data_IF_559224601009
#
_entry.id   IF_559224601009
#
_cell.length_a   1.000
_cell.length_b   1.000
_cell.length_c   1.000
_cell.angle_alpha   90.00
_cell.angle_beta   90.00
_cell.angle_gamma   90.00
#
_symmetry.space_group_name_H-M   'P 1'
#
loop_
_entity.id
_entity.type
_entity.pdbx_description
1 polymer ?
#
# COMPACT_ATOMS: atom_id res chain seq x y z
N UNK A 1 -4.14 15.59 30.43
CA UNK A 1 -4.46 15.09 29.13
C UNK A 1 -5.43 14.09 29.17
N UNK A 2 -5.80 14.66 28.79
CA UNK A 2 -7.63 14.25 28.01
C UNK A 2 -8.16 14.31 26.86
N UNK A 3 -8.61 13.46 25.98
CA UNK A 3 -8.42 13.10 24.54
C UNK A 3 -7.29 13.02 23.43
N UNK A 4 -6.50 12.38 23.85
CA UNK A 4 -5.37 11.71 22.66
C UNK A 4 -6.25 10.55 22.34
N UNK A 5 -6.91 11.11 20.80
CA UNK A 5 -7.12 9.99 20.19
C UNK A 5 -5.97 8.86 20.36
N UNK A 6 -5.94 8.07 21.90
CA UNK A 6 -5.42 6.75 21.23
C UNK A 6 -5.09 5.71 20.17
N UNK A 7 -4.50 5.83 19.12
CA UNK A 7 -4.75 4.98 17.33
C UNK A 7 -4.91 3.56 17.96
N UNK A 8 -6.03 2.97 17.39
CA UNK A 8 -6.07 2.16 17.34
C UNK A 8 -4.53 1.09 16.45
N UNK A 9 -3.96 -0.31 16.73
CA UNK A 9 -3.27 -0.83 15.61
C UNK A 9 -3.92 -1.57 14.78
N UNK A 10 -5.05 -0.70 14.31
CA UNK A 10 -5.94 -0.74 13.47
C UNK A 10 -5.31 -2.10 11.86
N UNK A 11 -4.09 -1.91 11.50
CA UNK A 11 -3.42 -2.23 10.64
C UNK A 11 -2.74 -3.72 10.59
N UNK A 12 -2.74 -3.87 11.62
CA UNK A 12 -2.01 -5.40 12.13
C UNK A 12 -3.05 -6.28 11.50
N UNK A 13 -4.03 -6.85 12.28
CA UNK A 13 -5.03 -7.48 11.56
C UNK A 13 -4.81 -7.74 10.45
N UNK A 14 -5.05 -6.54 9.29
CA UNK A 14 -5.13 -6.70 8.17
C UNK A 14 -3.57 -7.21 7.63
N UNK A 15 -2.87 -5.95 7.80
CA UNK A 15 -1.10 -6.91 7.57
C UNK A 15 -1.22 -8.37 7.43
N UNK A 16 -1.61 -8.87 8.91
CA UNK A 16 -1.20 -10.62 9.33
C UNK A 16 -2.41 -11.58 8.45
N UNK A 17 -3.39 -11.11 7.84
CA UNK A 17 -4.50 -11.15 7.28
C UNK A 17 -4.10 -11.42 5.30
N UNK A 18 -3.41 -10.92 5.11
CA UNK A 18 -2.33 -10.36 3.85
C UNK A 18 -1.59 -11.40 3.65
N UNK A 19 -0.65 -11.74 4.59
CA UNK A 19 0.65 -12.47 4.38
C UNK A 19 -0.42 -14.03 4.69
N UNK A 20 -1.20 -14.07 5.85
CA UNK A 20 -2.22 -15.38 5.47
C UNK A 20 -2.73 -15.69 3.41
N UNK A 21 -2.80 -14.68 2.95
CA UNK A 21 -3.75 -15.07 1.83
C UNK A 21 -2.47 -14.59 0.45
N UNK A 22 -1.28 -14.46 0.68
CA UNK A 22 0.02 -14.20 0.02
C UNK A 22 0.82 -15.68 0.79
N UNK A 23 0.83 -16.16 1.28
CA UNK A 23 0.75 -17.84 1.88
C UNK A 23 0.10 -18.88 0.95
N UNK A 24 -1.45 -18.71 1.20
CA UNK A 24 -2.71 -19.24 0.04
C UNK A 24 -1.86 -19.33 -0.94
N UNK A 25 -1.84 -18.13 -1.15
CA UNK A 25 -1.46 -17.78 -3.03
C UNK A 25 0.04 -18.43 -3.32
N UNK A 26 1.11 -18.26 -2.60
CA UNK A 26 1.97 -19.09 -2.84
C UNK A 26 1.91 -21.06 -3.14
N UNK A 27 1.10 -21.57 -2.02
CA UNK A 27 0.65 -22.76 -2.05
C UNK A 27 -0.14 -23.19 -3.55
N UNK A 28 -1.36 -22.19 -3.67
CA UNK A 28 -2.45 -22.74 -4.76
C UNK A 28 -2.09 -22.21 -5.69
N UNK A 29 -1.16 -22.30 -7.10
CA UNK A 29 -0.83 -21.71 -7.90
C UNK A 29 -1.68 -20.83 -8.82
N UNK A 30 -3.42 -22.04 -9.39
CA UNK A 30 -4.04 -21.63 -9.60
C UNK A 30 -4.68 -20.31 -9.75
N UNK A 31 -4.85 -20.25 -8.05
CA UNK A 31 -5.63 -19.17 -7.32
C UNK A 31 -4.54 -18.13 -7.21
N UNK A 32 -3.28 -18.22 -7.80
CA UNK A 32 -2.50 -17.18 -6.80
C UNK A 32 -2.59 -15.80 -7.56
N UNK A 33 -2.98 -15.18 -8.60
CA UNK A 33 -2.76 -14.01 -8.58
C UNK A 33 -4.12 -13.57 -8.13
N UNK A 34 -5.37 -14.44 -7.67
CA UNK A 34 -6.45 -13.58 -7.01
C UNK A 34 -5.72 -13.90 -5.36
N UNK A 35 -5.37 -14.42 -4.87
CA UNK A 35 -4.66 -14.75 -3.30
C UNK A 35 -3.48 -13.19 -3.27
N UNK A 36 -2.80 -12.86 -4.16
CA UNK A 36 -2.02 -12.02 -4.13
C UNK A 36 -2.86 -10.64 -4.18
N UNK A 37 -4.09 -10.36 -5.08
CA UNK A 37 -4.60 -9.09 -4.79
C UNK A 37 -5.47 -8.92 -3.91
N UNK A 38 -6.08 -9.90 -3.28
CA UNK A 38 -6.40 -10.17 -1.76
C UNK A 38 -5.51 -9.38 -0.98
N UNK A 39 -4.50 -10.35 -0.67
CA UNK A 39 -3.64 -9.90 0.41
C UNK A 39 -3.16 -8.54 -0.19
N UNK A 40 -2.76 -7.90 -1.06
CA UNK A 40 -2.57 -6.57 -1.15
C UNK A 40 -3.17 -5.49 -1.10
N UNK A 41 -5.09 -5.59 -1.88
CA UNK A 41 -6.08 -5.17 -0.82
C UNK A 41 -6.37 -4.54 0.67
N UNK A 42 -5.61 -6.15 1.15
CA UNK A 42 -5.82 -6.16 2.81
C UNK A 42 -5.02 -5.17 2.93
N UNK A 43 -3.67 -5.29 2.73
CA UNK A 43 -2.48 -4.13 3.13
C UNK A 43 -3.04 -2.94 3.24
N UNK A 44 -4.12 -2.55 1.78
CA UNK A 44 -4.16 -1.59 1.49
C UNK A 44 -5.69 -0.96 2.21
N UNK A 45 -6.88 -1.82 2.70
CA UNK A 45 -7.18 -1.14 4.05
C UNK A 45 -7.01 -1.28 5.14
N UNK A 46 -5.71 -1.79 6.00
CA UNK A 46 -5.26 -1.91 6.83
C UNK A 46 -4.90 -0.28 6.73
N UNK A 47 -3.87 0.19 6.13
CA UNK A 47 -3.51 1.19 5.63
C UNK A 47 -4.47 2.33 5.60
N UNK A 48 -5.32 2.39 4.77
CA UNK A 48 -6.21 3.79 4.92
C UNK A 48 -6.70 3.74 5.77
N UNK A 49 -7.03 2.92 6.61
CA UNK A 49 -8.11 2.99 8.14
C UNK A 49 -6.61 3.67 9.14
N UNK A 50 -5.91 3.12 9.29
CA UNK A 50 -4.84 3.96 10.39
C UNK A 50 -4.76 5.35 9.86
N UNK A 51 -4.70 5.42 8.71
CA UNK A 51 -3.60 6.60 8.47
C UNK A 51 -4.58 7.94 8.35
N UNK A 52 -5.86 7.59 7.88
CA UNK A 52 -6.90 8.59 7.62
C UNK A 52 -8.22 8.01 8.44
N UNK A 53 -8.41 7.44 9.58
CA UNK A 53 -10.03 7.06 10.03
C UNK A 53 -9.67 6.41 11.16
N UNK A 54 -8.57 6.41 12.27
CA UNK A 54 -7.83 6.09 13.42
C UNK A 54 -8.70 5.99 14.54
N UNK A 55 -9.66 6.43 14.61
CA UNK A 55 -10.66 6.36 15.59
C UNK A 55 -11.48 5.52 16.28
N UNK A 56 -11.73 5.45 17.94
CA UNK A 56 -12.21 4.00 18.13
C UNK A 56 -13.67 4.05 17.88
N UNK A 57 -14.15 5.66 17.85
CA UNK A 57 -15.45 5.15 17.60
C UNK A 57 -16.21 4.75 16.12
N UNK A 58 -14.78 4.58 15.21
CA UNK A 58 -15.21 3.86 14.13
C UNK A 58 -14.90 2.28 14.29
N UNK A 59 -14.64 2.20 15.16
CA UNK A 59 -14.01 0.73 15.69
C UNK A 59 -15.20 -0.57 14.98
N UNK A 60 -16.67 -0.32 15.01
CA UNK A 60 -17.59 -1.31 14.45
C UNK A 60 -17.62 -1.46 12.67
N UNK A 61 -17.74 -0.57 11.88
CA UNK A 61 -17.14 -0.16 10.48
C UNK A 61 -15.76 -0.69 10.22
N UNK A 62 -15.06 -0.47 10.85
CA UNK A 62 -13.86 -1.09 10.64
C UNK A 62 -13.40 -3.06 11.15
N UNK A 63 -13.81 -3.31 12.20
CA UNK A 63 -13.83 -4.52 12.52
C UNK A 63 -14.95 -5.29 11.17
N UNK A 64 -16.37 -4.85 10.93
CA UNK A 64 -16.73 -5.18 9.43
C UNK A 64 -16.27 -5.58 8.29
N UNK A 65 -15.49 -4.37 8.13
CA UNK A 65 -14.60 -4.34 6.94
C UNK A 65 -13.88 -5.44 7.07
N UNK A 66 -12.83 -5.96 7.79
CA UNK A 66 -11.74 -6.92 7.99
C UNK A 66 -12.70 -8.24 8.43
N UNK A 67 -13.68 -8.03 8.75
CA UNK A 67 -14.62 -9.55 8.49
C UNK A 67 -14.74 -9.66 7.41
N UNK A 68 -15.55 -9.03 6.66
CA UNK A 68 -16.11 -8.94 5.34
C UNK A 68 -14.70 -9.24 4.35
N UNK A 69 -14.27 -8.84 4.53
CA UNK A 69 -12.38 -8.67 3.17
C UNK A 69 -11.88 -10.31 3.87
N UNK A 70 -11.91 -10.23 5.03
CA UNK A 70 -11.24 -12.05 5.29
C UNK A 70 -11.84 -13.33 4.33
N UNK A 71 -13.55 -13.01 3.75
CA UNK A 71 -14.11 -14.26 2.99
C UNK A 71 -13.03 -13.69 2.06
N UNK A 72 -12.94 -14.63 1.09
CA UNK A 72 -11.96 -14.66 -0.19
C UNK A 72 -12.58 -14.20 -1.37
N UNK A 73 -14.14 -13.48 -1.36
CA UNK A 73 -15.21 -13.97 -2.52
C UNK A 73 -15.34 -12.59 -2.99
N UNK A 74 -15.24 -12.34 -4.47
CA UNK A 74 -15.15 -10.80 -4.98
C UNK A 74 -16.39 -9.66 -4.35
N UNK A 75 -17.64 -10.15 -3.97
CA UNK A 75 -18.54 -9.66 -3.53
C UNK A 75 -18.51 -8.90 -2.19
N UNK A 76 -17.75 -9.95 -1.16
CA UNK A 76 -17.51 -9.60 -0.07
C UNK A 76 -16.64 -8.27 0.29
N UNK A 77 -15.91 -8.30 -1.23
CA UNK A 77 -14.27 -7.15 -1.39
C UNK A 77 -15.08 -5.93 -1.39
N UNK A 78 -16.10 -5.88 -2.62
CA UNK A 78 -16.81 -4.67 -2.81
C UNK A 78 -17.48 -4.07 -1.44
N UNK A 79 -18.69 -5.29 -0.60
CA UNK A 79 -18.71 -4.92 0.25
C UNK A 79 -18.05 -4.09 1.17
N UNK A 80 -16.90 -5.12 1.58
CA UNK A 80 -15.56 -4.21 2.05
C UNK A 80 -15.46 -2.80 1.54
N UNK A 81 -15.44 -2.96 0.34
CA UNK A 81 -15.33 -1.69 -0.20
C UNK A 81 -15.97 -0.18 0.07
N UNK A 82 -17.30 -0.49 -0.48
CA UNK A 82 -18.95 -0.20 0.01
C UNK A 82 -18.34 0.53 1.60
N UNK A 83 -18.31 -0.31 2.56
CA UNK A 83 -17.97 -0.16 3.71
C UNK A 83 -17.39 1.34 4.26
N UNK A 84 -16.01 0.97 3.64
CA UNK A 84 -14.55 1.76 3.55
C UNK A 84 -14.86 3.47 3.02
N UNK A 85 -16.16 3.22 2.07
CA UNK A 85 -16.59 4.53 1.38
C UNK A 85 -17.79 5.24 2.80
N UNK A 86 -18.55 4.50 3.33
CA UNK A 86 -19.46 4.94 4.15
C UNK A 86 -18.30 5.55 5.42
N UNK A 87 -17.53 4.63 5.99
CA UNK A 87 -16.39 4.92 6.77
C UNK A 87 -15.64 6.17 6.42
N UNK A 88 -15.28 6.84 5.69
CA UNK A 88 -14.70 8.23 4.60
C UNK A 88 -15.76 9.04 5.01
N UNK A 89 -16.73 8.57 4.38
CA UNK A 89 -18.05 10.09 4.45
C UNK A 89 -18.20 10.42 5.74
N UNK A 90 -18.04 9.45 7.08
CA UNK A 90 -18.72 9.81 8.07
C UNK A 90 -17.40 10.63 9.22
N UNK A 91 -16.17 10.80 8.64
CA UNK A 91 -15.01 10.98 9.15
C UNK A 91 -14.96 11.83 8.82
N UNK A 92 -14.98 12.49 7.06
CA UNK A 92 -14.97 13.81 6.59
C UNK A 92 -16.45 14.79 7.84
N UNK A 93 -17.69 13.97 7.57
CA UNK A 93 -18.16 14.63 8.00
C UNK A 93 -17.94 15.21 9.39
N UNK A 94 -17.33 13.98 10.59
CA UNK A 94 -16.82 14.57 11.81
C UNK A 94 -15.59 15.94 11.90
N UNK A 95 -14.57 15.59 10.55
CA UNK A 95 -13.53 16.51 10.65
C UNK A 95 -14.24 17.84 10.34
N UNK A 96 -14.89 18.24 9.54
CA UNK A 96 -15.85 19.19 9.42
C UNK A 96 -16.33 19.83 10.60
N UNK A 97 -17.06 19.25 11.12
CA UNK A 97 -17.93 19.47 12.49
C UNK A 97 -17.26 20.01 13.57
N UNK A 98 -15.46 19.42 14.02
CA UNK A 98 -14.60 19.90 14.38
C UNK A 98 -14.07 20.71 13.97
N UNK A 99 -14.02 21.61 13.30
CA UNK A 99 -13.64 22.60 12.48
C UNK A 99 -12.33 22.45 11.84
N UNK A 100 -11.67 20.92 11.93
CA UNK A 100 -10.47 20.92 11.41
C UNK A 100 -10.41 20.52 9.88
N UNK A 101 -9.49 20.72 8.84
CA UNK A 101 -8.67 20.72 7.84
C UNK A 101 -8.68 19.26 7.56
N UNK A 102 -9.32 19.17 6.42
CA UNK A 102 -8.40 17.49 5.61
C UNK A 102 -7.46 17.80 4.60
N UNK A 103 -6.85 17.36 4.84
CA UNK A 103 -5.58 16.77 3.56
C UNK A 103 -6.25 16.36 2.41
N UNK A 104 -6.11 17.33 1.46
CA UNK A 104 -6.77 17.34 0.03
C UNK A 104 -5.78 15.96 -0.84
N UNK A 105 -5.94 15.19 -0.55
CA UNK A 105 -5.28 13.65 -1.33
C UNK A 105 -6.02 12.76 -1.71
N UNK A 106 -6.49 12.95 -3.32
CA UNK A 106 -7.57 12.96 -4.09
C UNK A 106 -6.75 11.75 -4.93
N UNK A 107 -5.97 11.29 -4.95
CA UNK A 107 -5.48 9.37 -4.99
C UNK A 107 -5.84 9.13 -4.02
N UNK A 108 -5.39 9.57 -2.99
CA UNK A 108 -6.28 8.44 -1.95
C UNK A 108 -7.50 8.55 -1.35
N UNK A 109 -7.91 9.28 -1.55
CA UNK A 109 -10.00 9.34 -1.13
C UNK A 109 -10.58 8.49 -2.73
N UNK A 110 -10.16 9.11 -3.97
CA UNK A 110 -10.42 7.97 -5.17
C UNK A 110 -10.35 6.81 -5.18
N UNK A 111 -9.26 6.51 -3.97
CA UNK A 111 -8.83 4.68 -4.27
C UNK A 111 -10.06 3.79 -4.05
N UNK A 112 -11.09 3.86 -2.72
CA UNK A 112 -12.30 3.08 -2.26
C UNK A 112 -13.11 3.09 -3.12
N UNK A 113 -13.69 4.44 -4.09
CA UNK A 113 -14.34 4.35 -5.03
C UNK A 113 -13.94 3.70 -5.89
N UNK A 114 -12.75 3.89 -6.53
CA UNK A 114 -12.12 2.83 -7.51
C UNK A 114 -12.07 1.25 -7.45
N UNK A 115 -11.69 0.74 -6.08
CA UNK A 115 -12.04 -0.95 -5.69
C UNK A 115 -13.30 -0.97 -5.81
N UNK A 116 -14.40 -0.40 -5.24
CA UNK A 116 -15.91 -0.95 -5.47
C UNK A 116 -16.16 -0.90 -7.17
N UNK A 117 -16.09 -0.49 -8.02
CA UNK A 117 -15.93 -0.34 -9.73
C UNK A 117 -15.02 -1.27 -9.85
N UNK A 118 -13.47 -1.53 -9.83
CA UNK A 118 -12.64 -2.60 -9.97
C UNK A 118 -13.34 -3.77 -9.59
N UNK A 119 -14.09 -4.66 -8.26
CA UNK A 119 -13.94 -5.45 -7.98
C UNK A 119 -15.79 -6.00 -8.60
N UNK A 120 -16.29 -4.93 -9.07
CA UNK A 120 -17.46 -5.19 -9.64
C UNK A 120 -17.06 -5.54 -10.86
N UNK A 121 -15.87 -5.34 -12.08
CA UNK A 121 -15.53 -5.58 -13.27
C UNK A 121 -15.12 -7.13 -13.14
N UNK A 122 -14.32 -7.24 -11.91
CA UNK A 122 -13.50 -8.48 -11.68
C UNK A 122 -12.30 -8.50 -12.35
N UNK A 123 -11.78 -7.43 -12.69
CA UNK A 123 -10.61 -7.61 -13.64
C UNK A 123 -9.15 -7.11 -13.00
N UNK A 124 -7.98 -8.22 -12.83
CA UNK A 124 -6.99 -7.56 -12.26
C UNK A 124 -6.36 -6.46 -12.65
N UNK A 125 -6.41 -5.88 -13.44
CA UNK A 125 -6.07 -4.51 -14.03
C UNK A 125 -6.53 -3.17 -13.84
N UNK A 126 -7.81 -3.49 -13.36
CA UNK A 126 -8.56 -2.26 -12.70
C UNK A 126 -8.65 -2.24 -11.33
N UNK A 127 -8.11 -3.54 -10.76
CA UNK A 127 -8.02 -3.72 -9.38
C UNK A 127 -6.73 -2.98 -8.60
N UNK A 128 -5.37 -3.73 -10.06
CA UNK A 128 -4.02 -2.70 -9.94
C UNK A 128 -4.08 -1.33 -10.13
N UNK A 129 -4.90 -0.62 -10.94
CA UNK A 129 -5.44 0.73 -10.78
C UNK A 129 -5.46 1.46 -9.79
N UNK A 130 -6.59 1.15 -9.27
CA UNK A 130 -7.43 0.71 -7.82
C UNK A 130 -6.27 1.15 -7.06
N UNK A 131 -5.65 0.36 -6.93
CA UNK A 131 -4.21 0.06 -5.94
C UNK A 131 -3.43 1.17 -6.30
N UNK A 132 -2.81 1.67 -6.85
CA UNK A 132 -2.28 2.76 -7.90
C UNK A 132 -2.69 4.26 -7.33
N UNK A 133 -3.52 3.75 -7.37
CA UNK A 133 -4.09 5.69 -6.89
C UNK A 133 -3.80 5.78 -5.18
N UNK A 134 -4.09 4.37 -4.91
CA UNK A 134 -3.43 4.76 -3.06
C UNK A 134 -2.07 4.62 -2.93
N UNK A 135 -1.39 3.75 -3.55
CA UNK A 135 0.05 3.62 -3.51
C UNK A 135 0.65 4.82 -3.73
N UNK A 136 0.77 5.54 -4.63
CA UNK A 136 1.30 6.64 -5.35
C UNK A 136 0.80 7.85 -4.62
N UNK A 137 -0.10 7.81 -4.04
CA UNK A 137 -0.85 9.08 -3.62
C UNK A 137 -0.40 9.32 -1.76
N UNK A 138 -0.37 7.88 -0.89
CA UNK A 138 -0.10 7.90 0.51
C UNK A 138 1.86 8.32 -0.29
N UNK A 139 2.55 7.58 -0.85
CA UNK A 139 4.25 7.49 -1.03
C UNK A 139 4.09 9.30 -1.50
N UNK A 140 3.61 9.84 -1.83
CA UNK A 140 3.73 11.30 -2.07
C UNK A 140 3.85 12.01 -0.33
N UNK A 141 3.73 11.49 0.71
CA UNK A 141 4.22 12.20 1.88
C UNK A 141 5.01 11.54 2.67
N UNK A 142 5.30 9.90 2.12
CA UNK A 142 6.72 9.51 2.42
C UNK A 142 7.92 10.44 1.69
N UNK A 143 7.90 10.21 0.36
CA UNK A 143 8.99 10.29 -0.11
C UNK A 143 9.30 12.36 -0.19
N UNK A 144 8.19 12.64 0.45
CA UNK A 144 8.56 14.48 0.65
C UNK A 144 9.10 14.47 2.41
N UNK A 145 8.65 13.57 2.92
CA UNK A 145 9.41 13.62 4.62
C UNK A 145 10.89 12.56 4.30
N UNK A 146 10.91 11.79 3.35
CA UNK A 146 12.39 11.54 3.69
C UNK A 146 13.33 11.64 2.59
N UNK A 147 12.55 12.45 0.94
CA UNK A 147 13.56 12.78 0.10
C UNK A 147 13.42 14.32 0.25
N UNK A 148 12.99 14.61 0.83
CA UNK A 148 12.43 16.39 0.76
C UNK A 148 11.97 16.83 -0.65
N UNK A 149 11.01 15.66 -0.83
CA UNK A 149 10.42 16.33 -2.22
C UNK A 149 8.49 17.09 -1.47
N UNK A 150 8.89 17.94 -2.44
CA UNK A 150 7.31 18.66 -3.27
C UNK A 150 6.33 18.00 -2.73
N UNK A 151 5.52 18.27 -1.86
CA UNK A 151 4.30 17.26 -1.29
C UNK A 151 3.37 17.99 -2.33
N UNK A 152 2.73 17.17 -3.54
CA UNK A 152 1.96 17.48 -4.35
C UNK A 152 0.37 17.00 -3.80
N UNK A 153 -0.58 17.84 -3.43
CA UNK A 153 -1.55 17.51 -2.71
C UNK A 153 -2.83 18.10 -3.54
N UNK A 154 -4.11 17.69 -3.69
CA UNK A 154 -5.30 18.74 -4.31
C UNK A 154 -5.23 18.47 -5.95
N UNK A 155 -5.79 19.39 -6.59
CA UNK A 155 -6.17 19.11 -8.05
C UNK A 155 -4.64 19.19 -8.75
N UNK A 156 -3.55 19.48 -8.23
CA UNK A 156 -2.40 19.15 -8.67
C UNK A 156 -1.74 17.48 -9.02
N UNK A 157 -2.67 16.53 -8.23
CA UNK A 157 -2.54 15.25 -8.49
C UNK A 157 -3.58 14.68 -10.00
N UNK A 158 -4.36 15.76 -10.44
CA UNK A 158 -4.98 15.13 -11.37
C UNK A 158 -4.27 14.44 -12.87
N UNK A 159 -3.39 15.42 -13.18
CA UNK A 159 -2.26 14.42 -13.95
C UNK A 159 -1.98 12.90 -13.71
N UNK A 160 -1.96 12.69 -12.45
CA UNK A 160 -1.67 11.25 -11.58
C UNK A 160 -2.94 10.24 -12.15
N UNK A 161 -3.37 10.73 -11.74
CA UNK A 161 -5.47 10.13 -11.53
C UNK A 161 -5.57 9.72 -13.40
N UNK A 162 -5.26 11.02 -13.76
CA UNK A 162 -5.63 10.70 -15.37
C UNK A 162 -4.46 9.44 -15.92
N UNK A 163 -3.47 9.66 -15.41
CA UNK A 163 -2.91 8.42 -16.51
C UNK A 163 -2.71 6.83 -15.48
N UNK A 164 -3.30 6.93 -14.28
CA UNK A 164 -4.16 5.53 -13.60
C UNK A 164 -5.14 5.34 -14.17
N UNK A 165 -5.84 6.28 -14.85
CA UNK A 165 -7.11 5.66 -15.72
C UNK A 165 -6.99 5.09 -17.17
N UNK A 166 -5.83 5.86 -17.64
CA UNK A 166 -5.62 5.53 -19.01
C UNK A 166 -4.79 4.18 -18.69
N UNK A 167 -3.92 4.05 -17.68
CA UNK A 167 -3.70 2.88 -17.64
C UNK A 167 -4.20 1.55 -17.48
N UNK A 168 -5.46 2.04 -16.55
CA UNK A 168 -6.61 0.54 -17.04
C UNK A 168 -6.74 0.19 -17.97
N UNK A 169 -6.78 0.51 -19.70
CA UNK A 169 -7.08 0.60 -20.91
C UNK A 169 -5.83 -0.28 -20.91
N UNK A 170 -4.72 0.81 -21.29
CA UNK A 170 -3.63 0.34 -21.72
C UNK A 170 -2.30 -0.35 -20.90
N UNK A 171 -1.68 -1.48 -20.68
CA UNK A 171 -0.78 -1.95 -19.19
C UNK A 171 0.62 -1.48 -19.57
N UNK A 172 0.62 -1.55 -20.58
CA UNK A 172 1.88 -0.26 -20.96
C UNK A 172 2.38 0.88 -20.65
N UNK A 173 0.82 1.55 -20.45
CA UNK A 173 1.22 2.42 -19.29
C UNK A 173 1.92 2.73 -17.98
N UNK A 174 2.10 1.65 -17.54
CA UNK A 174 2.98 1.49 -16.25
C UNK A 174 4.22 2.20 -16.21
N UNK A 175 5.23 1.50 -16.83
CA UNK A 175 6.43 2.51 -16.67
C UNK A 175 6.17 3.84 -16.58
N UNK A 176 5.81 4.22 -17.88
CA UNK A 176 5.72 5.65 -18.02
C UNK A 176 4.41 6.60 -16.87
N UNK A 177 3.84 5.90 -16.33
CA UNK A 177 3.38 6.04 -14.95
C UNK A 177 3.73 6.79 -13.91
N UNK A 178 4.93 5.57 -13.42
CA UNK A 178 5.85 5.64 -12.53
C UNK A 178 7.14 6.16 -12.56
N UNK A 179 7.80 6.44 -14.09
CA UNK A 179 8.86 7.80 -14.20
C UNK A 179 8.23 8.59 -13.99
N UNK A 180 6.62 9.12 -14.83
CA UNK A 180 6.53 10.35 -14.61
C UNK A 180 5.53 11.16 -13.21
N UNK A 181 5.47 9.88 -12.48
CA UNK A 181 5.28 9.97 -10.66
C UNK A 181 6.97 10.50 -10.43
N UNK A 182 7.70 9.74 -10.45
CA UNK A 182 8.87 10.19 -9.85
C UNK A 182 9.36 11.43 -10.41
N UNK A 183 9.28 11.77 -11.53
CA UNK A 183 9.52 13.15 -12.45
C UNK A 183 9.28 14.12 -11.79
N UNK A 184 7.83 13.87 -11.94
CA UNK A 184 6.85 14.84 -11.51
C UNK A 184 7.22 15.08 -9.86
N UNK A 185 7.10 14.35 -8.88
CA UNK A 185 6.95 14.53 -7.44
C UNK A 185 8.86 15.11 -6.84
N UNK A 186 9.51 14.83 -7.74
CA UNK A 186 10.84 15.00 -7.16
C UNK A 186 11.54 16.41 -7.74
N UNK A 187 11.96 17.34 -7.10
CA UNK A 187 13.23 18.01 -7.19
C UNK A 187 14.39 18.71 -7.16
N UNK A 188 14.00 17.60 -5.93
CA UNK A 188 16.03 17.70 -5.22
C UNK A 188 15.91 16.23 -5.19
N UNK A 189 17.96 16.21 -5.41
CA UNK A 189 18.34 14.51 -5.17
C UNK A 189 18.51 14.84 -3.45
N UNK A 190 18.48 14.41 -2.60
CA UNK A 190 18.82 13.61 -1.39
C UNK A 190 19.02 12.80 -1.19
N UNK A 191 20.59 12.14 -0.71
CA UNK A 191 20.45 10.71 -0.55
C UNK A 191 19.74 9.79 1.07
N UNK A 192 18.61 9.52 0.49
CA UNK A 192 18.10 8.46 1.34
C UNK A 192 18.32 7.03 0.82
N UNK A 193 18.87 6.11 1.62
CA UNK A 193 19.31 5.25 0.66
C UNK A 193 18.16 4.06 0.46
N UNK A 194 16.73 3.95 1.33
CA UNK A 194 16.18 3.20 0.90
C UNK A 194 14.82 3.79 0.04
N UNK A 195 14.53 5.25 0.38
CA UNK A 195 13.43 5.90 -0.61
C UNK A 195 13.99 5.49 -2.11
N UNK A 196 15.57 5.93 -2.09
CA UNK A 196 16.07 5.95 -3.47
C UNK A 196 16.16 4.31 -4.44
N UNK A 197 16.20 3.44 -3.30
CA UNK A 197 16.05 2.17 -3.65
C UNK A 197 14.98 1.80 -4.08
N UNK A 198 13.87 2.31 -3.33
CA UNK A 198 12.34 2.25 -3.52
C UNK A 198 12.44 2.85 -5.13
N UNK A 199 12.55 3.93 -5.26
CA UNK A 199 12.41 4.41 -6.38
C UNK A 199 12.94 3.68 -7.37
N UNK A 200 14.43 3.73 -7.18
CA UNK A 200 14.92 3.09 -9.05
C UNK A 200 14.84 1.87 -9.32
N UNK A 201 14.08 0.74 -8.08
CA UNK A 201 13.53 -0.84 -8.31
C UNK A 201 12.21 -0.21 -8.90
N UNK A 202 11.37 0.81 -8.92
CA UNK A 202 10.03 0.96 -9.23
C UNK A 202 10.69 1.21 -10.59
N UNK A 203 11.23 2.49 -10.98
CA UNK A 203 11.70 2.42 -12.31
C UNK A 203 12.19 1.11 -12.78
N UNK A 204 13.23 0.61 -12.87
CA UNK A 204 13.65 -0.44 -13.58
C UNK A 204 12.62 -1.77 -14.05
N UNK A 205 11.91 -2.03 -12.72
CA UNK A 205 11.12 -3.11 -13.08
C UNK A 205 10.39 -2.90 -13.77
N UNK A 206 10.05 -1.55 -13.19
CA UNK A 206 8.19 -1.29 -14.68
C UNK A 206 8.68 -1.37 -15.75
N UNK A 207 9.94 -0.99 -15.91
CA UNK A 207 10.53 -0.70 -17.90
C UNK A 207 11.04 -1.67 -18.23
N UNK A 208 11.50 -2.84 -17.46
CA UNK A 208 11.84 -4.12 -17.70
C UNK A 208 11.18 -4.78 -18.41
N UNK A 209 9.30 -4.52 -17.68
CA UNK A 209 8.36 -5.68 -18.39
C UNK A 209 8.40 -4.84 -19.85
N UNK A 210 8.20 -4.40 -20.12
CA UNK A 210 8.45 -3.87 -21.29
C UNK A 210 9.16 -4.50 -22.69
N UNK A 211 10.22 -5.19 -22.45
CA UNK A 211 11.15 -6.61 -22.99
C UNK A 211 10.93 -7.81 -22.37
N UNK A 212 10.74 -8.22 -21.08
CA UNK A 212 10.49 -9.32 -20.23
C UNK A 212 8.77 -9.41 -20.41
N UNK A 213 7.74 -8.70 -20.63
CA UNK A 213 6.82 -8.94 -20.18
C UNK A 213 6.11 -9.20 -18.91
N UNK A 214 4.88 -9.34 -18.95
CA UNK A 214 4.21 -9.37 -17.67
C UNK A 214 3.99 -8.00 -16.80
N UNK A 215 3.26 -7.20 -16.80
CA UNK A 215 3.49 -6.09 -16.39
C UNK A 215 2.26 -6.09 -15.17
N UNK A 216 1.58 -7.85 -14.29
CA UNK A 216 1.36 -8.04 -13.01
C UNK A 216 2.40 -8.12 -12.38
N UNK A 217 2.91 -9.14 -12.66
CA UNK A 217 4.22 -9.07 -11.76
C UNK A 217 5.35 -8.01 -11.66
N UNK A 218 5.48 -7.07 -12.82
CA UNK A 218 5.95 -5.75 -12.08
C UNK A 218 5.85 -4.91 -11.76
N UNK A 219 4.17 -4.73 -11.54
CA UNK A 219 3.49 -3.74 -10.91
C UNK A 219 3.93 -4.21 -9.02
N UNK A 220 3.53 -5.88 -9.13
CA UNK A 220 3.80 -6.84 -7.67
C UNK A 220 4.65 -6.09 -7.09
N UNK A 221 6.11 -6.49 -7.94
CA UNK A 221 7.20 -6.57 -7.23
C UNK A 221 8.65 -5.41 -7.44
N UNK A 222 7.88 -4.58 -8.26
CA UNK A 222 8.26 -2.95 -8.51
C UNK A 222 7.56 -2.09 -7.75
N UNK A 223 6.25 -2.24 -7.98
CA UNK A 223 5.74 -0.69 -7.13
C UNK A 223 4.97 -1.12 -5.73
N UNK A 224 4.40 -1.97 -6.31
CA UNK A 224 3.39 -2.21 -4.97
C UNK A 224 4.09 -2.84 -3.79
N UNK A 225 4.72 -3.80 -3.58
CA UNK A 225 5.93 -4.39 -2.50
C UNK A 225 6.46 -3.55 -1.74
N UNK A 226 7.40 -2.45 -2.96
CA UNK A 226 8.75 -1.64 -2.64
C UNK A 226 7.72 -0.75 -2.06
N UNK A 227 6.50 0.25 -2.34
CA UNK A 227 5.83 1.05 -2.09
C UNK A 227 5.02 0.52 -0.77
N UNK A 228 4.92 -0.47 -0.76
CA UNK A 228 4.07 -0.42 0.84
C UNK A 228 5.08 -0.95 1.79
N UNK A 229 5.68 -1.70 2.14
CA UNK A 229 7.14 -2.38 3.06
C UNK A 229 7.95 -0.42 3.15
N UNK A 230 7.96 0.48 1.87
CA UNK A 230 8.27 1.86 2.52
C UNK A 230 7.51 2.18 3.12
N UNK A 231 6.20 2.66 2.67
CA UNK A 231 5.57 3.34 3.90
C UNK A 231 4.98 2.89 5.17
N UNK A 232 4.64 1.50 5.06
CA UNK A 232 4.53 0.48 6.36
C UNK A 232 5.60 1.10 7.46
N UNK A 233 6.89 0.58 7.13
CA UNK A 233 7.85 1.11 7.88
C UNK A 233 8.49 2.50 8.48
N UNK A 234 8.13 3.36 7.11
CA UNK A 234 8.24 4.91 7.57
C UNK A 234 6.78 5.37 8.65
N UNK A 235 6.22 4.95 8.15
CA UNK A 235 4.71 5.37 9.52
C UNK A 235 4.98 4.95 10.94
N UNK A 236 5.14 3.42 10.60
CA UNK A 236 5.03 2.73 12.21
C UNK A 236 6.22 2.02 12.80
N UNK A 237 7.64 2.43 12.12
CA UNK A 237 9.21 1.90 12.31
C UNK A 237 9.78 2.76 11.74
N UNK A 238 9.37 3.89 11.55
CA UNK A 238 10.54 4.90 11.30
C UNK A 238 12.29 4.80 11.71
N UNK A 239 12.46 4.32 12.57
CA UNK A 239 13.55 4.32 13.79
C UNK A 239 14.51 2.91 12.22
N UNK A 240 13.62 2.44 12.02
CA UNK A 240 14.01 1.09 10.97
C UNK A 240 13.99 0.84 9.34
N UNK A 241 13.51 2.40 9.50
CA UNK A 241 13.58 2.79 7.88
C UNK A 241 14.47 2.58 6.85
N UNK A 242 15.75 3.18 7.92
CA UNK A 242 17.05 3.34 6.95
C UNK A 242 17.16 1.67 6.77
N UNK A 243 17.33 1.24 7.42
CA UNK A 243 17.70 -0.74 7.50
C UNK A 243 16.51 -1.58 6.02
N UNK A 244 15.67 -0.36 5.55
CA UNK A 244 14.79 -1.29 4.92
C UNK A 244 15.22 -1.13 3.16
N UNK A 245 17.08 -0.53 3.00
CA UNK A 245 16.71 -0.46 1.18
C UNK A 245 17.22 -1.84 0.87
N UNK A 246 17.57 -2.44 1.26
CA UNK A 246 17.67 -4.51 1.04
C UNK A 246 16.57 -4.90 0.45
N UNK A 247 15.04 -3.93 1.06
CA UNK A 247 13.74 -5.30 0.61
C UNK A 247 13.74 -4.72 -1.05
N UNK A 248 13.72 -3.34 -1.61
CA UNK A 248 13.43 -3.13 -2.88
C UNK A 248 14.35 -4.09 -3.59
N UNK A 249 15.36 -4.17 -3.12
CA UNK A 249 16.57 -4.83 -4.12
C UNK A 249 16.17 -7.00 -4.59
N UNK A 250 15.49 -6.98 -3.07
CA UNK A 250 15.48 -8.30 -3.25
C UNK A 250 13.72 -8.59 -3.74
N UNK A 251 13.14 -8.00 -3.69
CA UNK A 251 12.12 -7.50 -4.85
C UNK A 251 12.35 -7.41 -6.27
N UNK A 252 13.48 -6.81 -6.42
CA UNK A 252 13.50 -6.26 -7.80
C UNK A 252 14.43 -7.99 -8.24
N UNK A 253 15.08 -8.61 -7.40
CA UNK A 253 15.99 -9.93 -7.92
C UNK A 253 14.84 -10.85 -8.36
N UNK A 254 13.83 -11.01 -7.23
CA UNK A 254 12.24 -11.46 -7.44
C UNK A 254 11.45 -11.49 -8.63
N UNK A 255 11.47 -10.26 -9.28
CA UNK A 255 11.05 -9.98 -10.77
C UNK A 255 11.64 -10.88 -11.89
N UNK A 256 13.05 -10.31 -11.60
CA UNK A 256 14.05 -11.54 -12.73
C UNK A 256 14.35 -12.67 -12.12
N UNK A 257 14.18 -13.54 -11.34
CA UNK A 257 14.52 -14.85 -11.33
C UNK A 257 13.10 -15.61 -12.07
N UNK A 258 11.96 -15.03 -11.50
CA UNK A 258 10.57 -15.03 -11.97
C UNK A 258 10.69 -15.82 -14.10
N UNK A 259 11.73 -15.51 -14.51
CA UNK A 259 12.03 -15.63 -16.08
C UNK A 259 12.68 -17.16 -16.50
N UNK A 260 13.28 -17.37 -14.91
CA UNK A 260 14.05 -18.96 -14.88
C UNK A 260 12.95 -19.75 -14.21
N UNK A 261 12.43 -19.32 -13.07
CA UNK A 261 11.32 -20.15 -12.12
C UNK A 261 10.59 -19.26 -11.67
N UNK A 262 9.34 -19.69 -11.06
CA UNK A 262 8.43 -18.97 -10.47
C UNK A 262 8.50 -19.47 -8.80
N UNK A 263 9.13 -20.92 -8.55
CA UNK A 263 10.04 -21.13 -7.21
C UNK A 263 10.79 -20.51 -7.05
N UNK A 264 11.98 -20.23 -7.88
CA UNK A 264 13.03 -19.64 -7.64
C UNK A 264 12.90 -17.65 -7.14
N UNK A 265 11.41 -17.65 -7.99
CA UNK A 265 11.46 -15.88 -7.62
C UNK A 265 10.72 -15.84 -6.36
N UNK A 266 9.96 -16.97 -5.59
CA UNK A 266 9.57 -16.79 -4.50
C UNK A 266 10.44 -16.92 -3.16
N UNK A 267 11.68 -16.96 -3.32
CA UNK A 267 12.68 -17.37 -1.92
C UNK A 267 13.16 -15.78 -1.81
N UNK A 268 13.30 -15.16 -2.55
CA UNK A 268 14.15 -13.60 -2.48
C UNK A 268 12.46 -12.74 -2.07
N UNK A 269 11.47 -13.33 -2.30
CA UNK A 269 9.87 -12.41 -2.08
C UNK A 269 9.75 -12.91 -0.55
N UNK A 270 9.89 -14.08 -0.38
CA UNK A 270 10.05 -14.52 1.55
C UNK A 270 10.82 -13.62 2.02
N UNK A 271 12.43 -13.99 1.75
CA UNK A 271 13.18 -13.34 2.50
C UNK A 271 12.82 -11.90 2.85
N UNK A 272 12.51 -11.30 1.86
CA UNK A 272 12.05 -9.40 1.75
C UNK A 272 11.16 -9.57 2.73
N UNK A 273 9.82 -10.40 2.59
CA UNK A 273 8.86 -10.36 3.54
C UNK A 273 9.23 -11.18 5.39
N UNK A 274 9.84 -11.54 5.19
CA UNK A 274 10.23 -11.79 6.80
C UNK A 274 11.21 -10.90 7.40
N UNK A 275 12.11 -10.22 6.12
CA UNK A 275 12.85 -8.65 6.43
C UNK A 275 12.25 -7.87 7.17
N UNK A 276 10.62 -7.55 6.03
CA UNK A 276 10.15 -6.60 6.91
C UNK A 276 9.44 -6.86 7.79
N UNK A 277 9.03 -8.48 8.20
CA UNK A 277 8.02 -8.30 9.49
C UNK A 277 9.61 -8.45 10.64
N UNK A 278 10.76 -8.21 10.01
CA UNK A 278 10.82 -8.15 11.57
C UNK A 278 12.04 -6.96 12.10
N UNK A 279 11.76 -5.85 10.62
CA UNK A 279 11.89 -4.73 11.00
C UNK A 279 10.43 -3.99 11.53
N UNK A 280 9.36 -4.85 11.08
CA UNK A 280 8.05 -4.42 11.78
C UNK A 280 7.68 -4.96 13.26
N UNK A 281 8.82 -5.94 13.94
CA UNK A 281 7.88 -6.88 14.97
C UNK A 281 8.11 -6.20 16.33
N UNK A 282 8.13 -4.74 16.34
CA UNK A 282 7.74 -3.78 17.69
C UNK A 282 6.54 -3.61 17.66
N UNK A 283 5.59 -3.42 16.67
CA UNK A 283 4.75 -3.23 16.00
C UNK A 283 3.60 -4.65 16.50
N UNK A 284 3.74 -5.71 16.23
CA UNK A 284 3.42 -6.96 16.38
C UNK A 284 3.37 -7.57 17.90
N UNK A 285 2.69 -6.98 18.80
CA UNK A 285 3.06 -6.89 20.33
C UNK A 285 1.14 -6.96 20.49
N UNK A 286 0.65 -7.71 21.74
CA UNK A 286 -0.54 -7.14 22.04
C UNK A 286 -0.60 -6.01 22.44
N UNK A 287 -0.02 -5.20 22.74
CA UNK A 287 0.39 -3.72 23.62
C UNK A 287 0.46 -2.81 22.66
N UNK A 288 1.04 -2.86 21.55
CA UNK A 288 0.94 -2.09 20.09
C UNK A 288 -0.42 -2.08 19.57
N UNK A 289 -0.93 -3.26 19.75
CA UNK A 289 -2.28 -3.61 19.11
C UNK A 289 -3.71 -2.93 20.13
N UNK A 290 -3.17 -2.43 21.27
CA UNK A 290 -4.15 -2.00 22.11
C UNK A 290 -3.77 -0.30 22.04
N UNK A 291 -3.00 -0.20 22.04
CA UNK A 291 -2.44 1.54 22.08
C UNK A 291 -1.81 1.42 20.80
N UNK A 292 -2.19 1.21 19.84
CA UNK A 292 -1.45 1.62 18.38
C UNK A 292 -0.44 2.18 18.21
N UNK A 293 0.85 2.31 19.33
CA UNK A 293 1.87 2.86 19.45
C UNK A 293 2.81 1.57 19.41
N UNK A 294 4.40 1.64 18.76
CA UNK A 294 5.29 0.93 18.98
C UNK A 294 5.59 0.46 20.61
N UNK A 295 6.01 -0.75 20.66
CA UNK A 295 6.81 -1.10 21.71
C UNK A 295 7.36 -0.01 22.29
N UNK A 296 8.45 0.06 21.21
CA UNK A 296 9.55 0.42 20.99
C UNK A 296 9.52 1.81 21.72
N UNK A 297 8.30 3.17 21.51
CA UNK A 297 8.36 4.09 21.97
C UNK A 297 7.22 4.08 23.59
N UNK A 298 6.78 3.15 24.11
CA UNK A 298 6.68 2.73 25.27
C UNK A 298 7.75 2.41 26.29
N UNK A 299 8.93 2.17 25.61
CA UNK A 299 10.02 1.40 26.49
C UNK A 299 10.68 3.03 26.88
N UNK A 300 10.80 4.00 26.34
CA UNK A 300 11.37 5.30 26.70
C UNK A 300 10.57 5.72 27.64
#
# INVERSE_FOLDING_TARGET
MKLSIEPWGVNIPFLLLAMVFWIIGGIFHYSHPYFMILGAFEIYLGMIIRLFFPARKYIPVQLLILISSAIPMHVMQIFSSFMLVILEIWAFKDVKNYGGRIIRNFLVFSSPFAFIVAWSIFNYWFLICALSLYLLGVNIGVFSATLNNKAIFGFKQFPLVILVIVMAFIKQMLPFLIAFYFAYTFNEFKLNKTGNFTKYTSIIVTFSSLFLGDFTHAFTLGVMAPLFSSCILYSTSKYNYVKAWVIPLLYALSYYLRIISLPLSEIPFGIASLYFLWLFKDNLTLESLKLGISKAFLQK
#
